data_IF_344386505700
#
_entry.id   IF_344386505700
#
_cell.length_a   1.000
_cell.length_b   1.000
_cell.length_c   1.000
_cell.angle_alpha   90.00
_cell.angle_beta   90.00
_cell.angle_gamma   90.00
#
_symmetry.space_group_name_H-M   'P 1'
#
loop_
_entity.id
_entity.type
_entity.pdbx_description
1 polymer ?
#
# COMPACT_ATOMS: atom_id res chain seq x y z
N UNK A 1 -22.79 28.15 20.59
CA UNK A 1 -22.73 28.05 19.13
C UNK A 1 -21.46 28.02 18.55
N UNK A 2 -20.51 28.58 18.93
CA UNK A 2 -19.54 28.77 18.32
C UNK A 2 -18.45 27.09 18.56
N UNK A 3 -18.51 26.53 19.35
CA UNK A 3 -17.78 25.74 20.17
C UNK A 3 -18.28 24.40 18.91
N UNK A 4 -19.40 24.46 18.61
CA UNK A 4 -20.42 23.24 18.00
C UNK A 4 -19.65 23.22 16.44
N UNK A 5 -19.43 25.12 16.39
CA UNK A 5 -19.04 24.95 14.79
C UNK A 5 -17.56 24.66 14.54
N UNK A 6 -17.11 24.86 15.63
CA UNK A 6 -15.26 24.28 15.33
C UNK A 6 -15.38 22.92 15.90
N UNK A 7 -15.99 21.82 16.28
CA UNK A 7 -16.08 20.56 16.75
C UNK A 7 -16.81 19.68 14.94
N UNK A 8 -17.78 20.54 14.69
CA UNK A 8 -18.16 20.35 13.04
C UNK A 8 -16.96 20.03 12.21
N UNK A 9 -16.43 21.15 12.10
CA UNK A 9 -15.28 21.80 11.26
C UNK A 9 -14.31 20.87 11.40
N UNK A 10 -13.55 20.37 12.42
CA UNK A 10 -12.49 18.99 12.66
C UNK A 10 -12.85 17.83 12.38
N UNK A 11 -14.16 17.26 12.12
CA UNK A 11 -14.58 16.15 12.11
C UNK A 11 -14.39 15.85 10.48
N UNK A 12 -14.57 17.36 9.40
CA UNK A 12 -14.69 16.99 8.44
C UNK A 12 -13.53 16.86 7.53
N UNK A 13 -12.17 17.57 8.45
CA UNK A 13 -11.10 17.79 8.03
C UNK A 13 -10.54 16.20 8.18
N UNK A 14 -10.65 14.88 9.22
CA UNK A 14 -10.30 14.18 9.11
C UNK A 14 -11.34 12.66 8.40
N UNK A 15 -12.38 13.28 8.30
CA UNK A 15 -12.72 12.30 7.10
C UNK A 15 -12.41 12.10 5.57
N UNK A 16 -11.91 13.49 5.15
CA UNK A 16 -11.37 13.54 3.99
C UNK A 16 -9.95 12.68 3.42
N UNK A 17 -8.82 12.72 4.71
CA UNK A 17 -7.68 12.55 4.82
C UNK A 17 -8.14 10.18 4.20
N UNK A 18 -8.87 9.98 4.93
CA UNK A 18 -9.03 8.23 5.03
C UNK A 18 -9.34 7.97 3.29
N UNK A 19 -10.61 9.14 2.64
CA UNK A 19 -11.07 8.53 1.65
C UNK A 19 -9.34 9.15 0.13
N UNK A 20 -8.78 10.02 1.05
CA UNK A 20 -7.57 10.26 -0.55
C UNK A 20 -6.61 9.38 -0.47
N UNK A 21 -6.48 7.90 1.09
CA UNK A 21 -5.70 6.90 0.72
C UNK A 21 -6.37 6.18 0.42
N UNK A 22 -7.41 5.69 0.18
CA UNK A 22 -8.39 5.05 -0.05
C UNK A 22 -8.31 4.49 -1.79
N UNK A 23 -8.43 6.05 -2.30
CA UNK A 23 -8.32 6.49 -3.78
C UNK A 23 -6.85 6.09 -4.17
N UNK A 24 -5.93 6.19 -3.17
CA UNK A 24 -4.63 6.23 -3.95
C UNK A 24 -4.09 4.94 -4.20
N UNK A 25 -4.49 4.06 -3.27
CA UNK A 25 -4.96 2.59 -3.09
C UNK A 25 -5.34 1.68 -4.53
N UNK A 26 -6.44 2.14 -4.77
CA UNK A 26 -7.73 1.80 -5.66
C UNK A 26 -7.05 2.04 -7.48
N UNK A 27 -6.28 3.60 -6.95
CA UNK A 27 -5.67 4.27 -8.54
C UNK A 27 -4.46 3.22 -8.56
N UNK A 28 -3.77 2.68 -7.54
CA UNK A 28 -2.21 2.05 -8.05
C UNK A 28 -2.84 0.53 -8.55
N UNK A 29 -3.67 0.43 -8.23
CA UNK A 29 -4.25 -1.04 -8.41
C UNK A 29 -4.47 -0.96 -10.39
N UNK A 30 -5.13 -0.21 -10.54
CA UNK A 30 -5.59 0.24 -11.73
C UNK A 30 -4.74 0.36 -12.67
N UNK A 31 -3.30 1.29 -12.02
CA UNK A 31 -2.10 1.55 -13.01
C UNK A 31 -1.55 0.28 -13.34
N UNK A 32 -0.87 -0.34 -12.10
CA UNK A 32 -0.54 -2.32 -11.92
C UNK A 32 -1.18 -2.72 -13.32
N UNK A 33 -2.17 -3.11 -13.39
CA UNK A 33 -3.36 -4.02 -13.99
C UNK A 33 -2.98 -3.49 -15.55
N UNK A 34 -2.69 -2.11 -16.09
CA UNK A 34 -2.54 -1.55 -17.19
C UNK A 34 -0.91 -1.24 -17.52
N UNK A 35 -0.10 -1.85 -16.32
CA UNK A 35 1.70 -2.14 -16.76
C UNK A 35 2.10 -0.86 -16.27
N UNK A 36 1.38 0.12 -15.93
CA UNK A 36 2.27 1.50 -15.97
C UNK A 36 2.55 1.39 -14.72
N UNK A 37 3.81 0.24 -14.35
CA UNK A 37 4.38 0.07 -12.83
C UNK A 37 5.11 1.32 -12.49
N UNK A 38 5.99 2.02 -12.91
CA UNK A 38 6.62 3.30 -12.77
C UNK A 38 5.61 4.18 -11.79
N UNK A 39 4.36 4.39 -12.61
CA UNK A 39 3.07 5.29 -11.91
C UNK A 39 2.73 4.60 -11.03
N UNK A 40 2.51 3.15 -10.86
CA UNK A 40 1.93 2.16 -9.46
C UNK A 40 3.13 2.48 -8.20
N UNK A 41 4.31 3.00 -8.06
CA UNK A 41 5.17 2.75 -7.19
C UNK A 41 5.16 4.16 -6.72
N UNK A 42 5.11 5.15 -7.74
CA UNK A 42 4.73 6.95 -7.22
C UNK A 42 3.31 6.82 -6.02
N UNK A 43 2.14 5.99 -7.13
CA UNK A 43 0.99 6.35 -6.41
C UNK A 43 1.27 5.64 -5.10
N UNK A 44 2.23 4.43 -4.78
CA UNK A 44 2.17 3.81 -3.76
C UNK A 44 2.77 4.71 -2.36
N UNK A 45 3.68 5.29 -3.09
CA UNK A 45 4.87 5.94 -2.39
C UNK A 45 3.74 7.19 -1.67
N UNK A 46 2.68 7.80 -2.74
CA UNK A 46 1.99 8.99 -2.42
C UNK A 46 0.82 8.41 -0.53
N UNK A 47 0.57 7.00 -1.40
CA UNK A 47 -0.18 6.50 -0.01
C UNK A 47 0.37 6.42 1.36
N UNK A 48 1.58 5.58 1.09
CA UNK A 48 2.19 5.61 2.53
C UNK A 48 2.68 6.87 3.11
N UNK A 49 2.96 8.02 2.21
CA UNK A 49 3.14 9.00 2.93
C UNK A 49 2.21 9.57 3.68
N UNK A 50 0.81 9.08 3.13
CA UNK A 50 -0.69 10.31 3.33
C UNK A 50 -0.90 10.20 4.96
N UNK A 51 -0.68 10.18 5.83
CA UNK A 51 -1.50 10.35 7.58
C UNK A 51 -1.01 8.64 7.81
N UNK A 52 -1.01 7.85 9.16
CA UNK A 52 -0.60 6.75 10.01
C UNK A 52 -1.11 5.87 8.80
N UNK A 53 -0.48 5.21 7.92
CA UNK A 53 -1.33 3.39 7.33
C UNK A 53 -1.34 2.55 8.55
N UNK A 54 -2.70 1.65 8.78
CA UNK A 54 -3.31 0.91 9.39
C UNK A 54 -2.23 -0.13 8.76
N UNK A 55 -1.65 -1.24 10.13
CA UNK A 55 -0.91 -1.87 9.34
C UNK A 55 -1.39 -3.01 8.24
N UNK A 56 -2.64 -3.78 8.14
CA UNK A 56 -3.02 -3.93 7.13
C UNK A 56 -2.95 -3.44 5.24
N UNK A 57 -3.25 -2.17 5.37
CA UNK A 57 -2.74 -1.36 4.35
C UNK A 57 -1.14 -1.56 3.88
N UNK A 58 -0.13 -1.52 5.02
CA UNK A 58 0.84 -1.40 4.67
C UNK A 58 1.24 -2.35 4.17
N UNK A 59 0.85 -4.15 5.04
CA UNK A 59 0.85 -5.08 4.25
C UNK A 59 0.41 -5.36 2.35
N UNK A 60 -0.56 -4.61 2.25
CA UNK A 60 -1.59 -4.50 0.80
C UNK A 60 -0.30 -3.60 -0.21
N UNK A 61 0.15 -2.48 -0.08
CA UNK A 61 1.09 -1.13 -0.23
C UNK A 61 2.02 -2.23 -0.75
N UNK A 62 3.06 -3.16 0.30
CA UNK A 62 4.03 -3.53 0.15
C UNK A 62 4.28 -4.53 -0.93
N UNK A 63 3.47 -5.20 -1.02
CA UNK A 63 3.02 -6.58 -1.94
C UNK A 63 3.02 -5.80 -3.31
N UNK A 64 1.94 -5.04 -3.52
CA UNK A 64 1.81 -4.43 -5.14
C UNK A 64 3.21 -3.72 -4.93
N UNK A 65 4.13 -3.12 -4.50
CA UNK A 65 5.15 -2.44 -5.05
C UNK A 65 6.26 -3.52 -5.27
N UNK A 66 6.35 -4.83 -4.19
CA UNK A 66 6.98 -5.71 -4.51
C UNK A 66 6.60 -6.74 -6.14
N UNK A 67 5.57 -6.58 -6.02
CA UNK A 67 4.99 -7.18 -7.79
C UNK A 67 5.15 -5.99 -8.74
N UNK A 68 5.13 -4.66 -8.64
CA UNK A 68 5.89 -3.74 -9.46
C UNK A 68 6.93 -3.50 -10.04
N UNK A 69 8.03 -3.77 -8.69
CA UNK A 69 9.55 -3.92 -9.20
C UNK A 69 9.49 -5.19 -9.49
N UNK A 70 9.12 -6.47 -8.93
CA UNK A 70 9.50 -7.76 -10.29
C UNK A 70 8.91 -7.67 -11.41
N UNK A 71 8.06 -6.91 -11.97
CA UNK A 71 7.39 -6.26 -13.51
C UNK A 71 8.39 -5.73 -13.92
N UNK A 72 9.19 -5.03 -13.20
CA UNK A 72 10.05 -3.89 -13.98
C UNK A 72 11.50 -4.93 -14.05
N UNK A 73 11.55 -5.90 -13.60
CA UNK A 73 12.87 -6.56 -13.57
C UNK A 73 13.53 -6.77 -12.41
N UNK A 74 13.60 -5.85 -11.43
CA UNK A 74 14.19 -4.93 -10.15
C UNK A 74 14.32 -6.60 -9.28
N UNK A 75 14.48 -7.36 -9.32
CA UNK A 75 14.48 -8.93 -8.54
C UNK A 75 14.74 -9.16 -7.31
N UNK A 76 16.05 -8.37 -6.83
CA UNK A 76 16.61 -7.91 -5.54
C UNK A 76 15.63 -7.37 -5.00
N UNK A 77 14.80 -6.31 -4.88
CA UNK A 77 14.15 -5.23 -4.48
C UNK A 77 12.79 -5.94 -4.09
N UNK A 78 11.95 -6.51 -5.14
CA UNK A 78 11.13 -7.09 -5.26
C UNK A 78 11.11 -8.73 -4.07
N UNK A 79 12.33 -9.16 -4.40
CA UNK A 79 12.44 -10.61 -3.06
C UNK A 79 12.65 -9.87 -1.83
N UNK A 80 13.52 -8.61 -1.65
CA UNK A 80 13.63 -7.85 -0.30
C UNK A 80 12.09 -7.52 0.52
N UNK A 81 11.40 -7.35 -0.47
CA UNK A 81 10.02 -6.50 0.12
C UNK A 81 9.39 -7.73 0.30
N UNK A 82 9.06 -9.13 -0.52
CA UNK A 82 8.30 -10.31 -0.01
C UNK A 82 9.00 -10.98 1.27
N UNK A 83 10.45 -11.09 1.32
CA UNK A 83 10.99 -11.24 2.98
C UNK A 83 10.64 -10.28 3.50
N UNK A 84 10.76 -8.64 3.79
CA UNK A 84 9.64 -8.16 5.03
C UNK A 84 8.17 -8.38 5.20
N UNK A 85 7.56 -8.97 3.89
CA UNK A 85 6.37 -9.54 4.28
C UNK A 85 6.11 -10.44 5.00
N UNK A 86 6.69 -11.65 4.83
CA UNK A 86 7.21 -12.82 5.80
C UNK A 86 7.04 -12.21 7.15
N UNK A 87 8.11 -11.81 7.12
CA UNK A 87 8.66 -11.49 8.54
C UNK A 87 7.54 -10.76 9.79
N UNK A 88 7.58 -9.64 9.00
CA UNK A 88 6.71 -8.61 9.56
C UNK A 88 4.99 -8.16 9.22
N UNK A 89 4.50 -8.87 8.50
CA UNK A 89 3.19 -8.69 8.16
C UNK A 89 2.69 -10.51 7.94
N UNK A 90 3.63 -11.60 9.15
CA UNK A 90 3.33 -12.73 8.39
C UNK A 90 1.90 -13.25 8.90
N UNK A 91 1.24 -12.44 9.98
CA UNK A 91 -0.46 -12.70 10.35
C UNK A 91 -1.54 -11.86 9.32
N UNK A 92 -1.27 -11.14 8.05
CA UNK A 92 -2.02 -10.56 6.98
C UNK A 92 -2.01 -11.63 6.07
N UNK A 93 -3.22 -11.65 4.94
CA UNK A 93 -3.21 -12.16 3.83
C UNK A 93 -1.86 -11.71 2.79
N UNK A 94 -1.04 -10.68 3.33
CA UNK A 94 -0.28 -10.27 2.73
C UNK A 94 1.66 -11.26 2.34
N UNK A 95 1.33 -11.65 4.03
CA UNK A 95 1.99 -11.97 4.47
C UNK A 95 2.23 -13.51 3.94
N UNK A 96 1.06 -13.88 3.47
CA UNK A 96 0.89 -15.67 3.79
C UNK A 96 1.44 -15.67 1.99
N UNK A 97 0.94 -14.51 1.15
CA UNK A 97 0.74 -14.43 -0.32
C UNK A 97 2.49 -14.21 -0.48
N UNK A 98 3.01 -13.67 0.32
CA UNK A 98 4.28 -13.28 0.13
C UNK A 98 5.36 -14.58 0.06
N UNK A 99 4.61 -15.34 1.39
CA UNK A 99 5.64 -16.68 1.11
C UNK A 99 5.44 -18.00 0.14
N UNK A 100 3.92 -17.81 -0.26
CA UNK A 100 3.59 -18.63 -1.35
C UNK A 100 4.62 -18.34 -2.77
N UNK A 101 4.92 -17.10 -2.86
CA UNK A 101 5.37 -16.32 -4.30
C UNK A 101 6.66 -16.75 -3.43
N UNK A 102 7.57 -16.46 -2.76
CA UNK A 102 9.21 -17.09 -2.55
C UNK A 102 9.19 -18.62 -2.51
N UNK A 103 8.54 -19.53 -2.05
CA UNK A 103 8.17 -20.54 -1.58
C UNK A 103 8.49 -21.69 -3.52
N UNK A 104 7.59 -20.82 -4.32
CA UNK A 104 7.58 -20.99 -5.72
C UNK A 104 9.08 -20.93 -6.83
N UNK A 105 9.85 -20.09 -5.95
CA UNK A 105 11.42 -20.10 -6.88
C UNK A 105 12.22 -21.05 -6.83
N UNK A 106 12.04 -21.93 -6.22
CA UNK A 106 12.51 -22.85 -5.94
C UNK A 106 12.65 -24.30 -7.01
#
# INVERSE_FOLDING_TARGET
MKKALLLALTLFITACASTIQSASVSEAYKKYERQEFERTLELITRAENAKETVPEMKAELTYLKAQAHASLGHQKIANTLYEYLVEEHKDSQYGYLASKKMNTKL
#
